data_IF_433094267034
#
_entry.id   IF_433094267034
#
_cell.length_a   1.000
_cell.length_b   1.000
_cell.length_c   1.000
_cell.angle_alpha   90.00
_cell.angle_beta   90.00
_cell.angle_gamma   90.00
#
_symmetry.space_group_name_H-M   'P 1'
#
loop_
_entity.id
_entity.type
_entity.pdbx_description
1 polymer ?
#
# COMPACT_ATOMS: atom_id res chain seq x y z
N UNK A 1 51.66 -26.04 -22.76
CA UNK A 1 51.70 -25.33 -20.89
C UNK A 1 50.13 -24.29 -21.68
N UNK A 2 48.97 -24.48 -21.44
CA UNK A 2 47.98 -24.11 -22.06
C UNK A 2 47.61 -23.63 -21.20
N UNK A 3 47.33 -21.90 -21.19
CA UNK A 3 46.97 -20.83 -20.14
C UNK A 3 45.17 -20.79 -20.56
N UNK A 4 44.43 -21.69 -19.15
CA UNK A 4 43.02 -21.15 -19.35
C UNK A 4 42.96 -20.04 -18.68
N UNK A 5 42.38 -18.63 -19.42
CA UNK A 5 41.51 -17.79 -19.37
C UNK A 5 40.20 -17.75 -19.00
N UNK A 6 40.33 -18.02 -17.77
CA UNK A 6 38.93 -17.68 -16.78
C UNK A 6 38.38 -16.36 -16.84
N UNK A 7 37.27 -16.19 -17.81
CA UNK A 7 36.40 -15.17 -18.18
C UNK A 7 35.57 -14.93 -16.72
N UNK A 8 35.85 -13.89 -15.41
CA UNK A 8 34.90 -13.58 -14.46
C UNK A 8 34.07 -13.08 -15.25
N UNK A 9 32.49 -13.74 -15.63
CA UNK A 9 31.73 -12.45 -15.35
C UNK A 9 31.41 -12.13 -14.59
N UNK A 10 31.24 -10.61 -14.68
CA UNK A 10 30.48 -9.77 -14.01
C UNK A 10 29.23 -9.86 -14.73
N UNK A 11 28.48 -10.74 -13.06
CA UNK A 11 26.88 -10.27 -12.97
C UNK A 11 26.88 -9.09 -12.58
N UNK A 12 26.06 -8.05 -13.38
CA UNK A 12 25.18 -7.15 -13.14
C UNK A 12 24.37 -7.52 -12.14
N UNK A 13 24.04 -7.41 -10.96
CA UNK A 13 23.08 -7.49 -9.93
C UNK A 13 22.58 -6.06 -10.44
N UNK A 14 21.60 -5.89 -11.06
CA UNK A 14 20.61 -4.97 -11.38
C UNK A 14 20.00 -4.93 -10.24
N UNK A 15 19.72 -4.08 -9.22
CA UNK A 15 18.97 -3.88 -8.75
C UNK A 15 17.78 -4.13 -7.85
N UNK A 16 17.09 -5.15 -8.30
CA UNK A 16 15.59 -5.62 -7.90
C UNK A 16 15.34 -4.99 -6.67
N UNK A 17 14.13 -3.75 -7.46
CA UNK A 17 14.06 -2.46 -6.64
C UNK A 17 13.11 -3.09 -5.35
N UNK A 18 13.78 -3.67 -3.91
CA UNK A 18 13.74 -4.42 -3.14
C UNK A 18 12.30 -4.80 -2.80
N UNK A 19 12.36 -6.24 -2.93
CA UNK A 19 10.72 -6.22 -2.07
C UNK A 19 11.45 -6.16 -0.36
N UNK A 20 11.14 -4.89 0.35
CA UNK A 20 11.16 -4.85 1.73
C UNK A 20 10.29 -4.49 1.76
N UNK A 21 10.11 -4.70 3.38
CA UNK A 21 9.17 -4.76 4.62
C UNK A 21 9.18 -3.54 4.88
N UNK A 22 7.85 -2.84 4.81
CA UNK A 22 7.95 -1.46 5.16
C UNK A 22 6.29 -1.15 6.12
N UNK A 23 7.16 -0.07 7.13
CA UNK A 23 6.31 0.28 8.14
C UNK A 23 5.84 1.58 8.63
N UNK A 24 4.70 1.92 8.63
CA UNK A 24 4.23 3.25 8.76
C UNK A 24 4.27 3.72 9.94
N UNK A 25 4.94 4.53 10.22
CA UNK A 25 4.79 5.41 11.78
C UNK A 25 4.07 6.90 11.55
N UNK A 26 3.19 6.75 12.08
CA UNK A 26 1.90 7.72 12.29
C UNK A 26 2.86 8.77 13.37
N UNK A 27 3.54 9.11 13.89
CA UNK A 27 4.16 9.78 14.58
C UNK A 27 5.57 10.77 14.03
N UNK A 28 6.13 10.33 12.71
CA UNK A 28 6.97 10.95 12.65
C UNK A 28 6.62 12.01 11.63
N UNK A 29 6.03 12.27 10.92
CA UNK A 29 5.59 13.06 9.90
C UNK A 29 3.78 13.45 10.28
N UNK A 30 3.50 13.54 11.39
CA UNK A 30 1.93 13.55 12.17
C UNK A 30 0.78 14.89 11.11
N UNK A 31 1.59 15.49 10.71
CA UNK A 31 0.80 16.70 10.09
C UNK A 31 0.83 16.42 8.62
N UNK A 32 1.04 15.31 7.94
CA UNK A 32 0.71 14.62 6.89
C UNK A 32 0.87 13.48 6.77
N UNK A 33 -0.87 12.73 6.85
CA UNK A 33 -0.86 11.36 6.52
C UNK A 33 -0.77 10.90 5.49
N UNK A 34 -0.55 11.94 4.16
CA UNK A 34 -0.71 11.16 2.68
C UNK A 34 0.79 9.62 2.70
N UNK A 35 -0.28 8.87 1.96
CA UNK A 35 0.92 7.77 1.65
C UNK A 35 2.36 8.29 1.22
N UNK A 36 2.42 9.30 -0.01
CA UNK A 36 3.27 9.92 -0.38
C UNK A 36 4.02 11.35 0.33
N UNK A 37 3.26 11.80 1.45
CA UNK A 37 3.39 12.89 2.65
C UNK A 37 4.65 12.99 2.84
N UNK A 38 5.38 13.86 3.58
CA UNK A 38 6.55 13.88 4.19
C UNK A 38 6.69 15.46 4.64
N UNK A 39 7.08 15.27 5.99
CA UNK A 39 7.40 16.75 6.83
C UNK A 39 8.89 17.42 6.24
N UNK A 40 9.02 18.78 7.09
CA UNK A 40 10.32 18.92 7.34
C UNK A 40 10.53 18.26 8.46
N UNK A 41 12.20 18.32 8.20
CA UNK A 41 12.66 17.46 9.35
C UNK A 41 14.07 18.41 9.93
N UNK A 42 14.09 19.84 9.35
CA UNK A 42 15.26 20.88 9.33
C UNK A 42 16.04 21.45 8.41
N UNK A 43 17.06 21.14 8.39
CA UNK A 43 18.13 21.95 7.27
C UNK A 43 19.19 20.65 7.62
N UNK A 44 19.86 20.44 5.91
CA UNK A 44 20.82 19.21 5.82
C UNK A 44 21.50 19.31 6.61
N UNK A 45 22.10 18.56 7.36
CA UNK A 45 23.58 17.98 7.61
C UNK A 45 25.01 18.50 6.52
N UNK A 46 25.73 19.55 6.96
CA UNK A 46 26.19 20.17 6.03
C UNK A 46 26.38 20.63 4.99
N UNK A 47 24.93 21.44 4.84
CA UNK A 47 24.47 22.17 3.77
C UNK A 47 22.86 22.89 4.50
N UNK A 48 23.07 24.16 5.08
CA UNK A 48 21.79 24.54 5.81
C UNK A 48 21.21 25.06 4.86
N UNK A 49 21.80 25.53 3.63
CA UNK A 49 20.47 26.02 1.87
C UNK A 49 19.55 24.96 1.96
N UNK A 50 19.72 23.69 1.78
CA UNK A 50 18.88 22.44 1.62
C UNK A 50 18.14 22.17 2.73
N UNK A 51 16.88 21.63 2.77
CA UNK A 51 15.74 21.13 3.44
C UNK A 51 16.25 19.61 3.73
N UNK A 52 16.04 19.04 5.03
CA UNK A 52 15.94 17.87 5.66
C UNK A 52 14.74 17.56 5.30
N UNK A 53 13.80 16.40 4.93
CA UNK A 53 13.23 15.85 4.67
C UNK A 53 12.53 14.48 4.70
N UNK A 54 11.56 14.67 5.50
CA UNK A 54 11.61 13.16 6.47
C UNK A 54 9.73 12.65 5.87
N UNK A 55 9.55 11.29 5.71
CA UNK A 55 8.12 10.64 5.24
C UNK A 55 7.53 9.58 6.41
N UNK A 56 6.38 9.43 6.66
CA UNK A 56 6.26 8.35 7.69
C UNK A 56 6.08 7.13 7.63
N UNK A 57 7.36 6.47 6.25
CA UNK A 57 7.81 5.29 6.04
C UNK A 57 9.02 5.22 6.82
N UNK A 58 9.89 6.74 7.36
CA UNK A 58 11.04 6.44 8.29
C UNK A 58 11.94 6.42 7.84
N UNK A 59 12.24 7.29 6.23
CA UNK A 59 12.75 7.59 5.20
C UNK A 59 13.36 9.10 5.42
N UNK A 60 14.52 9.51 5.63
CA UNK A 60 14.71 10.65 6.03
C UNK A 60 15.75 11.72 4.50
N UNK A 61 16.03 12.63 3.91
CA UNK A 61 16.26 12.54 3.15
C UNK A 61 16.69 14.38 2.80
N UNK A 62 18.00 14.79 2.29
CA UNK A 62 18.27 16.01 2.08
C UNK A 62 17.71 16.52 0.63
N UNK A 63 16.85 16.16 -0.08
CA UNK A 63 15.95 16.68 -0.83
C UNK A 63 14.72 15.87 -0.96
N UNK A 64 13.93 16.58 -0.97
CA UNK A 64 12.23 15.93 -1.13
C UNK A 64 12.09 14.95 -2.02
N UNK A 65 12.72 14.84 -3.20
CA UNK A 65 12.78 13.96 -4.64
C UNK A 65 13.73 12.72 -4.18
N UNK A 66 14.03 12.42 -3.16
CA UNK A 66 14.97 11.58 -2.66
C UNK A 66 14.37 10.92 -2.12
N UNK A 67 13.21 11.06 -1.03
CA UNK A 67 12.56 10.07 -0.33
C UNK A 67 11.85 8.85 -1.36
N UNK A 68 12.30 7.77 -0.60
CA UNK A 68 11.51 6.53 -0.90
C UNK A 68 10.86 5.99 -0.03
N UNK A 69 9.73 5.21 -1.36
CA UNK A 69 8.54 4.83 -0.96
C UNK A 69 8.48 3.10 -1.15
N UNK A 70 7.37 2.59 -0.55
CA UNK A 70 7.11 0.91 -0.36
C UNK A 70 6.70 1.28 -2.64
N UNK A 71 7.51 0.27 -3.09
CA UNK A 71 7.44 -0.07 -4.17
C UNK A 71 6.71 -1.50 -4.70
N UNK A 72 6.36 -1.93 -6.13
CA UNK A 72 6.33 -3.67 -6.40
C UNK A 72 7.11 -4.87 -5.88
N UNK A 73 6.54 -5.15 -5.43
CA UNK A 73 6.74 -6.28 -4.47
C UNK A 73 6.69 -6.12 -2.83
N UNK A 74 6.91 -5.08 -2.40
CA UNK A 74 6.57 -4.60 -0.68
C UNK A 74 6.00 -4.90 0.30
N UNK A 75 6.50 -5.26 0.75
CA UNK A 75 4.98 -6.14 2.02
C UNK A 75 4.76 -4.36 3.13
N UNK A 76 3.52 -4.14 3.10
CA UNK A 76 3.54 -2.72 3.51
C UNK A 76 2.67 -2.89 4.95
N UNK A 77 3.51 -2.69 6.10
CA UNK A 77 2.65 -2.56 7.56
C UNK A 77 1.85 -1.78 7.72
N UNK A 78 0.82 -1.40 8.09
CA UNK A 78 0.03 -0.25 8.66
C UNK A 78 -0.31 -0.61 10.44
N UNK A 79 0.93 -0.70 11.20
CA UNK A 79 0.90 -1.54 12.27
C UNK A 79 1.30 -0.48 13.00
N UNK A 80 1.07 0.79 12.83
CA UNK A 80 1.08 1.58 14.18
C UNK A 80 0.30 1.63 15.36
N UNK A 81 1.13 1.07 16.57
CA UNK A 81 0.07 0.70 17.82
C UNK A 81 -0.26 1.74 19.05
N UNK A 82 0.59 3.17 18.77
CA UNK A 82 0.35 4.34 19.87
C UNK A 82 -0.86 4.90 20.11
N UNK A 83 -1.55 4.81 19.04
CA UNK A 83 -2.79 5.65 18.62
C UNK A 83 -3.58 5.29 17.57
N UNK A 84 -4.87 5.62 17.59
CA UNK A 84 -5.20 5.67 16.12
C UNK A 84 -4.97 6.43 15.15
N UNK A 85 -5.19 6.30 14.23
CA UNK A 85 -3.98 6.64 12.98
C UNK A 85 -4.65 6.52 11.39
N UNK A 86 -4.31 7.34 10.49
CA UNK A 86 -4.64 7.59 9.49
C UNK A 86 -3.96 7.50 8.38
N UNK A 87 -3.78 6.84 7.14
CA UNK A 87 -3.31 6.34 6.08
C UNK A 87 -4.57 7.04 4.76
N UNK A 88 -3.55 8.06 4.31
CA UNK A 88 -4.55 8.82 2.96
C UNK A 88 -4.03 8.43 1.61
N UNK A 89 -4.77 8.14 0.71
CA UNK A 89 -4.45 7.35 -0.44
C UNK A 89 -4.79 8.68 -1.87
N UNK A 90 -4.56 9.13 -2.63
CA UNK A 90 -4.78 9.99 -3.53
C UNK A 90 -4.02 10.03 -4.62
N UNK A 91 -3.61 8.90 -5.19
CA UNK A 91 -2.48 8.54 -6.03
C UNK A 91 -2.64 6.93 -6.42
N UNK A 92 -2.28 6.48 -7.10
CA UNK A 92 -1.72 5.32 -7.41
C UNK A 92 -0.71 4.50 -6.67
N UNK A 93 -0.56 3.39 -6.10
CA UNK A 93 -0.03 2.53 -5.50
C UNK A 93 0.62 1.24 -6.23
N UNK A 94 1.30 0.93 -6.44
CA UNK A 94 2.13 -0.48 -6.64
C UNK A 94 2.90 -1.16 -5.95
N UNK A 95 2.47 -2.32 -5.01
CA UNK A 95 3.44 -3.04 -4.07
C UNK A 95 2.88 -4.67 -3.85
N UNK A 96 3.64 -5.42 -3.17
CA UNK A 96 2.98 -6.98 -2.82
C UNK A 96 1.47 -7.10 -2.09
N UNK A 97 1.59 -5.92 -0.76
CA UNK A 97 0.79 -6.99 0.24
C UNK A 97 0.65 -5.64 1.26
N UNK A 98 -0.64 -5.08 1.76
CA UNK A 98 -1.14 -4.28 2.57
C UNK A 98 -1.77 -5.34 3.77
N UNK A 99 -1.27 -4.76 4.85
CA UNK A 99 -1.52 -5.01 6.12
C UNK A 99 -1.73 -4.21 7.34
N UNK A 100 -3.24 -3.47 7.58
CA UNK A 100 -4.09 -2.46 8.49
C UNK A 100 -4.20 -3.51 9.49
N UNK A 101 -3.63 -2.94 10.86
CA UNK A 101 -4.38 -3.24 12.34
C UNK A 101 -5.51 -2.59 12.22
N UNK A 102 -6.48 -2.72 13.60
CA UNK A 102 -7.77 -2.27 14.13
C UNK A 102 -7.73 -1.13 14.37
N UNK A 103 -6.21 -0.14 14.55
CA UNK A 103 -5.74 1.48 14.65
C UNK A 103 -6.27 1.82 13.55
N UNK A 104 -5.90 1.58 12.66
CA UNK A 104 -5.91 2.49 10.99
C UNK A 104 -7.12 2.59 10.37
N UNK A 105 -6.88 3.85 10.00
CA UNK A 105 -8.51 4.61 9.53
C UNK A 105 -7.63 4.74 8.07
N UNK A 106 -7.96 3.99 6.61
CA UNK A 106 -7.71 4.23 6.10
C UNK A 106 -8.21 4.56 4.50
N UNK A 107 -7.96 6.30 3.92
CA UNK A 107 -8.74 6.60 3.39
C UNK A 107 -8.48 6.45 1.89
N UNK A 108 -9.18 5.87 1.12
CA UNK A 108 -8.97 6.00 -0.64
C UNK A 108 -9.64 6.81 -1.31
N UNK A 109 -9.11 7.94 -1.35
CA UNK A 109 -9.49 8.87 -2.21
C UNK A 109 -9.34 9.03 -3.63
N UNK A 110 -8.78 8.13 -4.50
CA UNK A 110 -8.10 8.35 -5.36
C UNK A 110 -6.90 7.22 -5.90
N UNK A 111 -6.51 7.00 -7.09
CA UNK A 111 -5.72 6.17 -7.50
C UNK A 111 -5.88 4.55 -7.64
N UNK A 112 -5.16 4.06 -8.28
CA UNK A 112 -5.34 2.64 -8.13
C UNK A 112 -4.34 1.94 -6.93
N UNK A 113 -4.92 0.81 -6.28
CA UNK A 113 -4.16 -0.05 -5.48
C UNK A 113 -3.73 -1.50 -6.20
N UNK A 114 -2.39 -1.51 -6.64
CA UNK A 114 -2.02 -2.77 -7.93
C UNK A 114 -1.34 -3.12 -6.46
N UNK A 115 -1.86 -4.55 -6.03
CA UNK A 115 -0.99 -5.58 -5.18
C UNK A 115 -0.54 -6.49 -5.97
N UNK A 116 0.63 -7.05 -6.12
CA UNK A 116 1.31 -8.13 -6.88
C UNK A 116 2.88 -8.10 -6.33
N UNK A 117 2.77 -9.76 -6.31
CA UNK A 117 4.30 -9.96 -6.25
C UNK A 117 5.16 -10.17 -7.62
N UNK A 118 6.06 -9.13 -8.27
CA UNK A 118 6.39 -9.52 -9.42
C UNK A 118 7.45 -10.39 -9.31
N UNK A 119 8.25 -10.75 -8.30
CA UNK A 119 9.15 -11.92 -8.78
C UNK A 119 8.27 -13.78 -8.38
N UNK A 120 7.15 -13.48 -8.12
CA UNK A 120 6.37 -14.67 -8.54
C UNK A 120 5.34 -14.65 -9.28
N UNK A 121 5.57 -14.40 -10.71
CA UNK A 121 5.19 -14.27 -12.16
C UNK A 121 3.62 -13.09 -11.85
N UNK A 122 4.02 -12.04 -11.09
CA UNK A 122 3.05 -10.89 -10.62
C UNK A 122 1.92 -11.65 -10.23
N UNK A 123 1.88 -12.99 -9.60
CA UNK A 123 0.68 -13.50 -8.23
C UNK A 123 0.55 -12.37 -7.79
N UNK A 124 -1.18 -12.49 -7.64
CA UNK A 124 -1.94 -11.71 -7.05
C UNK A 124 -1.64 -11.22 -5.30
N UNK A 125 -1.19 -10.25 -4.57
CA UNK A 125 -1.24 -10.04 -3.57
C UNK A 125 -2.17 -9.66 -2.69
N UNK A 126 -2.08 -8.95 -1.24
CA UNK A 126 -3.64 -9.10 -0.28
C UNK A 126 -3.56 -8.15 0.36
N UNK A 127 -4.52 -7.34 0.40
CA UNK A 127 -4.57 -6.22 1.65
C UNK A 127 -6.04 -6.76 1.96
N UNK A 128 -5.11 -6.68 3.89
CA UNK A 128 -6.19 -6.91 4.89
C UNK A 128 -6.37 -6.24 5.69
N UNK A 129 -7.75 -5.75 6.00
CA UNK A 129 -8.18 -4.87 6.53
C UNK A 129 -8.67 -5.46 8.31
N UNK A 130 -8.14 -5.03 8.96
CA UNK A 130 -8.80 -4.78 10.70
C UNK A 130 -8.94 -3.97 10.88
N UNK A 131 -8.41 -2.27 10.61
CA UNK A 131 -9.45 -1.04 11.10
C UNK A 131 -10.34 -0.83 10.21
N UNK A 132 -10.82 0.35 10.10
CA UNK A 132 -11.60 1.68 8.76
C UNK A 132 -10.98 1.46 7.35
N UNK A 133 -11.56 1.19 6.33
CA UNK A 133 -10.79 1.48 5.07
C UNK A 133 -12.76 2.30 4.48
N UNK A 134 -12.30 3.83 3.95
CA UNK A 134 -13.40 4.64 3.91
C UNK A 134 -12.76 5.22 2.76
N UNK A 135 -13.51 4.75 1.69
CA UNK A 135 -13.48 5.28 0.04
C UNK A 135 -14.50 6.63 -0.02
N UNK A 136 -13.76 7.79 -0.81
CA UNK A 136 -14.43 8.76 -0.37
C UNK A 136 -13.75 9.85 -1.75
N UNK A 137 -14.36 10.68 -1.90
CA UNK A 137 -14.32 11.26 -3.07
C UNK A 137 -14.93 10.72 -4.26
N UNK A 138 -15.78 11.83 -5.06
CA UNK A 138 -16.73 11.26 -6.32
C UNK A 138 -15.16 10.69 -7.78
N UNK A 139 -14.33 10.20 -7.23
CA UNK A 139 -13.11 9.75 -8.24
C UNK A 139 -13.43 7.83 -8.54
N UNK A 140 -12.80 7.59 -9.92
CA UNK A 140 -13.12 6.23 -10.15
C UNK A 140 -11.18 6.00 -9.61
N UNK A 141 -11.91 4.58 -8.96
CA UNK A 141 -10.38 3.94 -8.73
C UNK A 141 -10.21 2.51 -8.92
N UNK A 142 -9.78 1.48 -8.68
CA UNK A 142 -9.24 0.49 -8.65
C UNK A 142 -8.44 -0.45 -8.10
N UNK A 143 -8.53 -1.88 -7.61
CA UNK A 143 -8.08 -2.69 -6.76
C UNK A 143 -7.70 -3.57 -7.62
N UNK A 144 -6.21 -3.98 -7.56
CA UNK A 144 -6.00 -5.25 -8.52
C UNK A 144 -5.28 -6.28 -7.70
N UNK A 145 -5.39 -7.12 -7.35
CA UNK A 145 -5.42 -7.93 -5.89
C UNK A 145 -6.66 -8.62 -5.22
N UNK A 146 -6.31 -9.28 -4.02
CA UNK A 146 -6.90 -9.42 -2.82
C UNK A 146 -7.53 -8.40 -1.83
N UNK A 147 -8.50 -8.47 -1.33
CA UNK A 147 -9.26 -7.70 -0.16
C UNK A 147 -9.65 -8.63 0.86
N UNK A 148 -9.18 -8.78 2.13
CA UNK A 148 -9.50 -9.73 2.70
C UNK A 148 -10.25 -8.39 4.39
N UNK A 149 -11.26 -7.92 4.54
CA UNK A 149 -11.92 -7.41 5.02
C UNK A 149 -12.54 -7.83 6.35
N UNK A 150 -11.60 -7.92 7.42
CA UNK A 150 -11.66 -8.14 9.29
C UNK A 150 -12.48 -7.03 9.48
N UNK A 151 -12.39 -5.70 9.49
CA UNK A 151 -12.48 -4.75 9.71
C UNK A 151 -13.94 -3.92 9.33
N UNK A 152 -14.17 -2.66 9.01
CA UNK A 152 -15.22 -1.80 8.56
C UNK A 152 -14.29 -1.24 7.23
N UNK A 153 -15.51 -1.74 6.37
CA UNK A 153 -15.76 -0.81 5.07
C UNK A 153 -16.47 0.05 4.18
N UNK A 154 -16.39 1.23 4.38
CA UNK A 154 -17.59 2.13 3.66
C UNK A 154 -17.00 2.68 2.38
N UNK A 155 -18.01 2.87 1.54
CA UNK A 155 -17.95 3.33 0.18
C UNK A 155 -19.07 4.96 0.17
N UNK A 156 -18.43 5.82 0.41
CA UNK A 156 -19.38 6.99 0.47
C UNK A 156 -19.27 7.58 -0.95
N UNK A 157 -18.56 7.72 -1.35
CA UNK A 157 -18.81 8.35 -2.53
C UNK A 157 -17.99 7.76 -4.23
N UNK A 158 -18.13 7.82 -5.25
CA UNK A 158 -17.28 7.46 -6.32
C UNK A 158 -17.26 5.64 -6.99
N UNK A 159 -16.52 5.56 -8.07
CA UNK A 159 -16.96 4.17 -8.10
C UNK A 159 -15.81 3.40 -7.56
N UNK A 160 -15.50 2.16 -7.64
CA UNK A 160 -14.84 0.76 -6.91
C UNK A 160 -14.56 -0.12 -8.21
N UNK A 161 -13.55 -0.52 -8.21
CA UNK A 161 -13.33 -1.30 -9.41
C UNK A 161 -12.59 -3.13 -9.00
N UNK A 162 -13.41 -4.17 -8.63
CA UNK A 162 -12.17 -4.73 -8.05
C UNK A 162 -11.53 -5.76 -9.56
N UNK A 163 -10.37 -5.91 -9.92
CA UNK A 163 -9.69 -6.58 -10.83
C UNK A 163 -8.75 -7.32 -10.49
N UNK A 164 -9.46 -9.14 -11.03
CA UNK A 164 -8.79 -10.26 -10.41
C UNK A 164 -9.52 -10.88 -9.83
N UNK A 165 -9.72 -11.88 -9.15
CA UNK A 165 -10.54 -12.18 -8.02
C UNK A 165 -9.89 -12.69 -6.66
N UNK A 166 -10.55 -12.32 -5.80
CA UNK A 166 -11.64 -12.82 -4.62
C UNK A 166 -11.87 -11.63 -3.43
N UNK A 167 -12.91 -11.36 -3.17
CA UNK A 167 -13.20 -11.10 -2.04
C UNK A 167 -13.72 -11.72 -0.55
N UNK A 168 -13.21 -11.66 0.04
CA UNK A 168 -13.43 -12.47 1.51
C UNK A 168 -14.00 -12.19 2.65
N UNK A 169 -15.08 -11.70 2.69
CA UNK A 169 -15.67 -10.57 4.07
C UNK A 169 -16.15 -11.64 5.11
N UNK A 170 -15.97 -10.96 6.17
CA UNK A 170 -16.38 -10.93 7.11
C UNK A 170 -16.82 -10.03 8.54
N UNK A 171 -17.61 -9.14 7.59
CA UNK A 171 -18.13 -7.57 7.96
C UNK A 171 -19.52 -7.22 7.49
N UNK A 172 -20.04 -6.15 8.05
CA UNK A 172 -20.89 -5.28 8.16
C UNK A 172 -20.74 -4.19 6.47
N UNK A 173 -21.52 -4.33 5.63
CA UNK A 173 -21.49 -3.51 4.71
C UNK A 173 -22.69 -2.54 4.78
N UNK A 174 -22.70 -0.82 4.91
CA UNK A 174 -23.22 -0.51 4.56
C UNK A 174 -23.16 0.49 3.73
N UNK A 175 -24.06 0.89 3.09
CA UNK A 175 -24.35 1.66 1.80
C UNK A 175 -22.99 1.61 0.54
N UNK A 176 -23.84 1.51 -1.00
CA UNK A 176 -23.99 1.60 -2.11
C UNK A 176 -22.87 1.30 -2.66
N UNK A 177 -23.44 0.43 -3.82
CA UNK A 177 -23.16 -0.33 -5.18
C UNK A 177 -21.78 -0.40 -5.44
N UNK A 178 -21.27 -2.00 -5.96
CA UNK A 178 -20.11 -2.98 -6.21
C UNK A 178 -20.64 -2.55 -7.58
N UNK A 179 -19.84 -3.50 -8.70
CA UNK A 179 -20.06 -4.29 -9.74
C UNK A 179 -19.03 -5.29 -10.32
N UNK A 180 -19.37 -7.02 -9.32
CA UNK A 180 -18.41 -7.83 -9.68
C UNK A 180 -19.41 -8.10 -10.88
N UNK A 181 -18.06 -8.18 -12.28
CA UNK A 181 -17.94 -9.35 -13.24
C UNK A 181 -17.57 -10.83 -12.90
N UNK A 182 -18.69 -11.69 -12.96
CA UNK A 182 -18.64 -13.02 -12.65
C UNK A 182 -18.72 -13.47 -11.48
N UNK A 183 -19.70 -13.74 -11.20
CA UNK A 183 -20.00 -14.94 -9.40
C UNK A 183 -19.68 -14.42 -8.28
N UNK A 184 -20.70 -14.26 -7.31
CA UNK A 184 -20.77 -14.50 -6.13
C UNK A 184 -22.10 -14.48 -5.83
N UNK A 185 -23.15 -15.58 -5.88
CA UNK A 185 -24.13 -16.11 -5.50
C UNK A 185 -23.91 -16.08 -3.52
N UNK A 186 -24.76 -15.28 -2.83
CA UNK A 186 -25.17 -15.97 -1.26
C UNK A 186 -26.01 -16.52 -1.69
N UNK A 187 -26.04 -17.81 -1.12
CA UNK A 187 -27.39 -18.68 -1.03
C UNK A 187 -27.56 -18.88 0.37
N UNK A 188 -28.45 -18.65 1.48
CA UNK A 188 -28.60 -18.97 2.95
C UNK A 188 -28.95 -20.19 2.62
N UNK A 189 -28.26 -21.39 3.28
CA UNK A 189 -28.56 -22.83 3.78
C UNK A 189 -29.98 -22.44 4.58
N UNK A 190 -31.12 -23.14 4.08
CA UNK A 190 -32.33 -23.26 5.30
C UNK A 190 -32.04 -24.15 5.89
N UNK A 191 -31.95 -23.74 7.40
CA UNK A 191 -32.03 -24.48 8.41
C UNK A 191 -33.02 -25.76 8.39
N UNK A 192 -32.85 -27.15 8.30
CA UNK A 192 -33.41 -27.72 8.78
C UNK A 192 -33.93 -27.97 10.25
#
# INVERSE_FOLDING_TARGET
>A
MRLITALAQMVFVVALNAQGTWSWDAGVCPSNTNWYGYCSAGTCPGDITRGYWVNNWRVYACDRGSLAYPGPGSEVYLNWTATDFTVFLSAGVDVKSIFANNRCTFIWQSGSLTLRDPANNNAPGTFTNQGLVQVVGSYSRGLLGLLVNNGTLVQQAGNTFFRRRHFAEHGHIRSARWRALSQLRYQPHPEQ
#
